data_IF_324818704732
#
_entry.id   IF_324818704732
#
_cell.length_a   1.000
_cell.length_b   1.000
_cell.length_c   1.000
_cell.angle_alpha   90.00
_cell.angle_beta   90.00
_cell.angle_gamma   90.00
#
_symmetry.space_group_name_H-M   'P 1'
#
loop_
_entity.id
_entity.type
_entity.pdbx_description
1 polymer ?
#
# COMPACT_ATOMS: atom_id res chain seq x y z
N UNK A 1 14.29 -18.48 12.98
CA UNK A 1 13.04 -18.87 13.02
C UNK A 1 12.20 -17.44 13.44
N UNK A 2 11.22 -17.53 13.11
CA UNK A 2 10.14 -16.10 13.92
C UNK A 2 9.90 -16.35 15.18
N UNK A 3 9.69 -15.71 16.43
CA UNK A 3 8.92 -16.49 17.32
C UNK A 3 7.62 -15.21 17.48
N UNK A 4 6.92 -16.16 17.83
CA UNK A 4 5.27 -15.38 17.92
C UNK A 4 5.21 -14.52 18.69
N UNK A 5 4.90 -12.81 18.75
CA UNK A 5 4.51 -11.85 19.26
C UNK A 5 3.13 -11.44 19.94
N UNK A 6 2.42 -11.98 18.60
CA UNK A 6 1.22 -11.77 18.91
C UNK A 6 0.32 -11.97 17.78
N UNK A 7 -1.08 -12.17 18.14
CA UNK A 7 -2.32 -12.62 17.27
C UNK A 7 -3.16 -11.01 16.86
N UNK A 8 -3.87 -12.11 15.80
CA UNK A 8 -4.73 -11.62 15.24
C UNK A 8 -6.04 -12.51 15.06
N UNK A 9 -7.54 -11.86 15.60
CA UNK A 9 -8.55 -12.35 15.21
C UNK A 9 -9.65 -11.72 14.14
N UNK A 10 -10.17 -12.23 13.58
CA UNK A 10 -11.40 -11.54 12.83
C UNK A 10 -13.04 -12.37 13.64
N UNK A 11 -13.14 -11.90 14.39
CA UNK A 11 -15.14 -11.64 14.62
C UNK A 11 -15.96 -12.23 13.05
N UNK A 12 -15.86 -13.57 13.99
CA UNK A 12 -17.42 -14.07 12.79
C UNK A 12 -18.33 -13.18 12.67
N UNK A 13 -18.94 -13.88 11.04
CA UNK A 13 -19.88 -12.72 10.52
C UNK A 13 -21.15 -12.60 11.69
N UNK A 14 -21.52 -13.74 11.87
CA UNK A 14 -22.63 -14.31 12.98
C UNK A 14 -22.34 -13.84 14.41
N UNK A 15 -21.38 -13.26 14.85
CA UNK A 15 -21.25 -12.87 15.88
C UNK A 15 -20.63 -10.83 15.84
N UNK A 16 -20.80 -10.23 14.82
CA UNK A 16 -20.02 -9.35 14.88
C UNK A 16 -21.59 -8.81 14.80
N UNK A 17 -21.45 -7.58 15.80
CA UNK A 17 -22.57 -6.70 16.62
C UNK A 17 -22.31 -5.60 15.65
N UNK A 18 -21.16 -4.91 14.90
CA UNK A 18 -21.35 -4.02 14.45
C UNK A 18 -20.28 -2.45 15.67
N UNK A 19 -19.99 -2.79 16.60
CA UNK A 19 -19.67 -1.88 18.06
C UNK A 19 -17.94 -1.98 18.10
N UNK A 20 -17.64 -3.38 17.56
CA UNK A 20 -16.18 -3.63 17.36
C UNK A 20 -15.55 -3.85 16.15
N UNK A 21 -14.22 -3.40 16.09
CA UNK A 21 -13.54 -3.32 14.39
C UNK A 21 -13.58 -5.28 14.32
N UNK A 22 -14.00 -5.19 12.81
CA UNK A 22 -13.58 -6.34 12.24
C UNK A 22 -12.61 -7.53 12.68
N UNK A 23 -11.38 -6.98 12.93
CA UNK A 23 -9.99 -7.62 13.26
C UNK A 23 -9.53 -7.14 14.80
N UNK A 24 -9.35 -8.06 16.01
CA UNK A 24 -8.87 -7.62 16.81
C UNK A 24 -7.45 -7.92 16.87
N UNK A 25 -6.86 -7.51 17.16
CA UNK A 25 -5.42 -7.46 17.33
C UNK A 25 -4.59 -7.56 18.91
N UNK A 26 -3.46 -8.52 18.54
CA UNK A 26 -3.04 -8.26 20.30
C UNK A 26 -2.62 -6.82 20.82
N UNK A 27 -2.89 -6.25 22.01
CA UNK A 27 -2.38 -5.10 22.71
C UNK A 27 -1.32 -5.19 22.69
N UNK A 28 -0.81 -3.70 22.56
CA UNK A 28 0.66 -3.39 22.56
C UNK A 28 1.12 -4.04 23.86
N UNK A 29 2.36 -4.71 23.58
CA UNK A 29 3.35 -4.92 24.90
C UNK A 29 4.97 -4.72 24.33
N UNK A 30 5.55 -4.91 25.82
CA UNK A 30 6.92 -5.07 25.19
C UNK A 30 7.71 -5.82 23.88
N UNK A 31 7.36 -6.20 23.40
CA UNK A 31 7.71 -7.63 22.46
C UNK A 31 6.64 -7.57 21.24
N UNK A 32 5.25 -6.37 21.45
CA UNK A 32 4.81 -6.39 20.34
C UNK A 32 4.20 -4.84 20.44
N UNK A 33 4.68 -4.42 19.13
CA UNK A 33 4.45 -2.81 19.23
C UNK A 33 4.00 -2.75 17.35
N UNK A 34 3.05 -2.37 17.45
CA UNK A 34 2.23 -2.12 15.97
C UNK A 34 3.33 -1.78 15.29
N UNK A 35 3.71 -0.42 15.20
CA UNK A 35 4.21 0.33 14.52
C UNK A 35 5.99 0.04 14.33
N UNK A 36 6.25 -1.26 14.75
CA UNK A 36 7.60 -1.69 14.72
C UNK A 36 7.40 -3.34 14.09
N UNK A 37 6.16 -3.76 13.96
CA UNK A 37 6.09 -5.14 12.94
C UNK A 37 5.42 -4.92 11.98
N UNK A 38 5.79 -5.37 11.00
CA UNK A 38 5.58 -6.04 9.34
C UNK A 38 5.03 -7.58 9.48
N UNK A 39 3.79 -7.88 9.34
CA UNK A 39 3.22 -8.91 9.23
C UNK A 39 3.69 -10.10 7.80
N UNK A 40 4.26 -10.72 8.01
CA UNK A 40 4.97 -11.77 7.08
C UNK A 40 6.37 -11.68 7.11
N UNK A 41 6.99 -10.47 7.44
CA UNK A 41 8.11 -10.42 7.60
C UNK A 41 9.14 -11.20 7.31
N UNK A 42 8.94 -11.65 8.17
CA UNK A 42 10.31 -13.18 8.39
C UNK A 42 10.16 -14.23 7.82
N UNK A 43 9.50 -14.06 7.01
CA UNK A 43 9.03 -15.56 6.03
C UNK A 43 9.67 -14.48 4.30
N UNK A 44 9.22 -13.56 4.34
CA UNK A 44 9.60 -12.66 3.04
C UNK A 44 10.60 -12.11 2.78
N UNK A 45 12.01 -12.11 4.11
CA UNK A 45 13.18 -11.72 3.84
C UNK A 45 14.23 -11.96 3.04
N UNK A 46 13.85 -13.20 2.46
CA UNK A 46 14.89 -14.12 1.70
C UNK A 46 14.24 -13.43 0.48
N UNK A 47 12.95 -13.59 0.26
CA UNK A 47 12.57 -12.73 -1.19
C UNK A 47 12.49 -11.42 -1.58
N UNK A 48 12.56 -11.24 -0.38
CA UNK A 48 12.85 -9.00 -0.89
C UNK A 48 14.29 -8.82 -0.88
N UNK A 49 15.02 -9.44 -0.45
CA UNK A 49 16.54 -9.71 -1.35
C UNK A 49 16.54 -9.90 -2.19
N UNK A 50 15.95 -11.57 -2.76
CA UNK A 50 16.62 -11.94 -4.16
C UNK A 50 16.08 -11.41 -5.13
N UNK A 51 14.64 -10.63 -5.13
CA UNK A 51 14.17 -10.20 -6.19
C UNK A 51 14.26 -8.31 -5.93
N UNK A 52 15.10 -7.81 -4.65
CA UNK A 52 15.48 -6.98 -5.13
C UNK A 52 14.11 -5.68 -4.43
N UNK A 53 12.88 -6.03 -4.62
CA UNK A 53 11.82 -5.52 -3.72
C UNK A 53 10.90 -5.89 -2.87
N UNK A 54 10.02 -4.98 -2.46
CA UNK A 54 8.86 -5.39 -0.96
C UNK A 54 7.78 -5.12 -1.83
N UNK A 55 6.52 -5.94 -1.64
CA UNK A 55 4.90 -5.70 -2.17
C UNK A 55 4.87 -5.43 -0.44
N UNK A 56 4.39 -4.06 -0.26
CA UNK A 56 3.27 -3.84 1.11
C UNK A 56 1.82 -3.39 0.75
N UNK A 57 1.37 -4.47 1.28
CA UNK A 57 0.11 -4.13 1.35
C UNK A 57 -1.10 -3.53 2.71
N UNK A 58 -2.16 -3.50 2.95
CA UNK A 58 -2.64 -3.03 4.27
C UNK A 58 -3.14 -4.18 5.15
N UNK A 59 -3.70 -5.82 5.05
CA UNK A 59 -4.51 -6.16 6.03
C UNK A 59 -3.41 -7.71 5.84
N UNK A 60 -3.34 -8.63 7.02
CA UNK A 60 -3.00 -9.73 7.06
C UNK A 60 -3.36 -10.72 6.12
N UNK A 61 -5.10 -10.54 5.16
CA UNK A 61 -5.52 -11.59 4.40
C UNK A 61 -4.98 -11.48 2.96
N UNK A 62 -4.72 -9.92 2.83
CA UNK A 62 -3.99 -9.34 1.27
C UNK A 62 -2.47 -10.28 1.36
N UNK A 63 -1.93 -10.48 2.62
CA UNK A 63 -0.60 -10.56 2.29
C UNK A 63 -0.27 -11.98 2.58
N UNK A 64 -1.51 -12.70 2.88
CA UNK A 64 -1.75 -13.96 2.96
C UNK A 64 -2.00 -14.98 1.89
N UNK A 65 -2.89 -14.03 1.05
CA UNK A 65 -3.47 -14.30 -0.26
C UNK A 65 -2.09 -13.90 -1.53
N UNK A 66 -1.43 -13.34 -1.19
CA UNK A 66 -0.19 -12.86 -1.85
C UNK A 66 0.79 -13.68 -1.84
N UNK A 67 0.85 -14.57 -0.71
CA UNK A 67 1.63 -15.77 -0.46
C UNK A 67 1.60 -17.00 -1.04
N UNK A 68 0.24 -16.95 -1.40
CA UNK A 68 -0.69 -18.03 -1.78
C UNK A 68 -0.92 -18.05 -3.25
N UNK A 69 -0.61 -16.66 -3.97
CA UNK A 69 -0.22 -16.90 -5.07
C UNK A 69 1.27 -16.76 -5.62
N UNK A 70 2.26 -17.13 -4.70
CA UNK A 70 3.65 -17.08 -4.85
C UNK A 70 4.56 -15.79 -4.38
N UNK A 71 3.87 -14.73 -4.66
CA UNK A 71 4.56 -13.05 -3.87
C UNK A 71 5.14 -13.21 -2.86
N UNK A 72 6.44 -13.83 -2.77
CA UNK A 72 7.32 -14.65 -1.40
C UNK A 72 7.53 -12.92 -0.63
N UNK A 73 7.43 -11.56 -1.19
CA UNK A 73 8.19 -10.85 -0.74
C UNK A 73 6.82 -9.60 -0.61
N UNK A 74 5.62 -10.13 -0.16
CA UNK A 74 4.59 -9.67 0.41
C UNK A 74 4.67 -9.45 2.15
N UNK A 75 4.67 -8.56 2.58
CA UNK A 75 4.18 -7.58 4.24
C UNK A 75 3.07 -7.30 3.83
N UNK A 76 2.29 -6.91 5.24
CA UNK A 76 1.45 -6.36 6.04
C UNK A 76 1.65 -4.99 6.56
N UNK A 77 1.52 -3.79 7.05
CA UNK A 77 0.97 -2.95 8.32
C UNK A 77 0.34 -3.41 9.24
N UNK A 78 -0.98 -4.74 9.09
CA UNK A 78 -1.37 -4.80 9.87
C UNK A 78 -2.47 -3.91 10.62
N UNK A 79 -3.02 -3.46 9.81
CA UNK A 79 -3.93 -2.11 10.67
C UNK A 79 -3.58 -1.48 11.30
N UNK A 80 -2.14 -0.96 11.08
CA UNK A 80 -2.01 0.35 11.85
C UNK A 80 -1.35 1.10 10.06
N UNK A 81 -1.10 2.58 10.32
CA UNK A 81 -0.29 3.15 9.05
C UNK A 81 1.15 2.94 8.84
N UNK A 82 2.31 2.88 7.88
CA UNK A 82 2.98 2.72 7.40
C UNK A 82 4.09 4.07 8.40
N UNK A 83 4.98 3.44 9.10
CA UNK A 83 5.71 4.12 10.34
C UNK A 83 7.25 4.09 9.57
N UNK A 84 8.42 5.53 9.93
CA UNK A 84 9.53 5.29 9.81
C UNK A 84 10.23 3.80 10.13
N UNK A 85 9.92 2.70 11.55
CA UNK A 85 10.32 2.18 12.19
C UNK A 85 10.21 0.90 11.06
N UNK A 86 9.08 0.72 10.21
CA UNK A 86 8.45 -0.30 9.11
C UNK A 86 9.92 0.04 8.32
N UNK A 87 9.74 1.60 7.52
CA UNK A 87 11.10 1.84 6.60
C UNK A 87 11.86 1.43 7.01
N UNK A 88 12.64 1.63 8.31
CA UNK A 88 14.31 0.93 8.79
C UNK A 88 14.04 -0.40 8.52
N UNK A 89 12.93 -1.02 8.82
CA UNK A 89 13.29 -3.08 8.98
C UNK A 89 13.57 -3.02 7.25
N UNK A 90 12.53 -2.04 6.36
CA UNK A 90 12.64 -2.25 4.97
C UNK A 90 13.83 -1.96 4.37
N UNK A 91 14.52 -0.81 4.47
CA UNK A 91 15.46 -0.56 3.96
C UNK A 91 17.00 -1.17 4.64
N UNK A 92 17.08 -2.04 5.37
CA UNK A 92 17.76 -2.83 5.39
C UNK A 92 17.86 -4.54 4.28
N UNK A 93 16.24 -4.29 3.53
CA UNK A 93 16.29 -5.53 2.87
C UNK A 93 16.51 -4.88 1.19
N UNK A 94 15.95 -3.83 0.75
CA UNK A 94 15.91 -3.01 -0.31
C UNK A 94 15.27 -1.88 -0.01
N UNK A 95 15.61 -1.08 -1.09
CA UNK A 95 14.91 0.44 -1.15
C UNK A 95 13.56 0.10 -2.58
N UNK A 96 12.67 -0.68 -3.19
CA UNK A 96 12.09 -0.81 -3.92
C UNK A 96 11.05 -1.16 -3.05
N UNK A 97 9.92 -0.04 -2.80
CA UNK A 97 8.85 -0.36 -2.57
C UNK A 97 7.50 -0.37 -3.56
N UNK A 98 7.03 -1.20 -3.82
CA UNK A 98 5.80 -1.48 -3.94
C UNK A 98 4.41 -0.97 -3.29
N UNK A 99 3.47 0.04 -3.47
CA UNK A 99 2.20 -0.43 -2.26
C UNK A 99 0.92 -0.62 -3.62
N UNK A 100 0.20 -1.51 -2.46
CA UNK A 100 -0.98 -1.89 -3.29
C UNK A 100 -2.05 -2.00 -1.74
N UNK A 101 -2.43 -0.75 -1.79
CA UNK A 101 -3.43 -0.79 -0.75
C UNK A 101 -5.58 -1.12 -0.91
N UNK A 102 -5.70 -0.95 -0.19
CA UNK A 102 -7.45 -0.67 -0.57
C UNK A 102 -7.94 0.33 -1.54
N UNK A 103 -8.96 -0.05 -2.59
CA UNK A 103 -9.26 0.58 -3.44
C UNK A 103 -10.60 1.45 -3.42
N UNK A 104 -10.54 1.60 -1.79
CA UNK A 104 -11.32 2.70 -1.25
C UNK A 104 -10.74 4.03 -1.22
N UNK A 105 -11.39 5.54 -0.76
CA UNK A 105 -11.09 6.72 -0.67
C UNK A 105 -9.95 6.36 0.56
N UNK A 106 -10.09 5.75 1.89
CA UNK A 106 -9.12 5.67 2.54
C UNK A 106 -8.16 5.22 2.78
N UNK A 107 -8.17 3.97 1.71
CA UNK A 107 -7.28 3.22 0.93
C UNK A 107 -6.44 3.84 0.26
N UNK A 108 -7.16 4.82 -0.37
CA UNK A 108 -6.28 5.63 -1.17
C UNK A 108 -5.39 6.85 -0.36
N UNK A 109 -5.84 7.42 0.63
CA UNK A 109 -5.08 8.30 1.09
C UNK A 109 -3.95 7.88 2.23
N UNK A 110 -4.52 6.65 2.57
CA UNK A 110 -3.36 6.00 3.57
C UNK A 110 -2.08 5.80 2.23
N UNK A 111 -2.25 5.36 0.77
CA UNK A 111 -1.30 5.13 0.15
C UNK A 111 -0.79 6.61 -0.10
N UNK A 112 -1.50 7.48 0.01
CA UNK A 112 -0.56 8.57 -0.30
C UNK A 112 0.66 9.52 0.76
N UNK A 113 0.12 8.85 1.91
CA UNK A 113 0.85 9.07 3.17
C UNK A 113 2.22 8.21 3.35
N UNK A 114 1.61 6.78 2.93
CA UNK A 114 2.73 6.02 2.55
C UNK A 114 4.04 6.67 1.43
N UNK A 115 3.42 6.75 0.32
CA UNK A 115 3.99 7.35 -0.76
C UNK A 115 5.41 8.65 -0.12
N UNK A 116 4.10 9.52 0.50
CA UNK A 116 4.83 10.86 1.03
C UNK A 116 6.04 10.10 1.62
N UNK A 117 6.02 9.42 3.04
CA UNK A 117 6.42 9.05 4.14
C UNK A 117 8.43 7.95 3.41
N UNK A 118 7.42 7.24 2.83
CA UNK A 118 8.51 6.08 2.15
C UNK A 118 9.30 7.13 1.12
N UNK A 119 9.07 8.18 0.66
CA UNK A 119 9.59 8.93 0.09
C UNK A 119 10.73 9.87 0.24
N UNK A 120 10.54 10.31 0.95
CA UNK A 120 11.11 11.02 2.22
C UNK A 120 12.14 10.48 2.47
N UNK A 121 12.34 8.93 2.72
CA UNK A 121 13.12 8.13 3.63
C UNK A 121 13.95 7.49 1.88
N UNK A 122 13.99 7.92 1.01
CA UNK A 122 14.74 7.26 0.01
C UNK A 122 14.38 5.72 -0.62
N UNK A 123 13.17 5.58 -0.56
CA UNK A 123 12.60 4.54 -0.98
C UNK A 123 11.86 4.69 -2.77
N UNK A 124 12.02 3.92 -3.78
CA UNK A 124 11.68 3.98 -5.01
C UNK A 124 10.31 3.43 -4.76
N UNK A 125 9.19 4.15 -5.01
CA UNK A 125 8.55 4.28 -4.77
C UNK A 125 7.09 3.66 -6.09
N UNK A 126 6.75 2.12 -6.24
CA UNK A 126 5.57 2.29 -7.04
C UNK A 126 4.23 1.85 -6.34
N UNK A 127 2.95 1.80 -7.24
CA UNK A 127 2.01 1.54 -7.05
C UNK A 127 1.00 1.06 -7.97
N UNK A 128 0.67 -0.02 -7.13
CA UNK A 128 -0.33 -1.21 -8.03
C UNK A 128 -1.58 -0.56 -7.51
N UNK A 129 -2.09 -0.09 -9.19
CA UNK A 129 -3.73 0.21 -9.36
C UNK A 129 -4.54 -0.82 -9.81
N UNK A 130 -5.78 -0.38 -9.35
CA UNK A 130 -6.92 -1.59 -9.97
C UNK A 130 -7.72 -0.73 -10.69
N UNK A 131 -8.32 -0.65 -11.67
CA UNK A 131 -9.56 -0.65 -12.74
C UNK A 131 -10.56 -0.24 -11.95
N UNK A 132 -10.82 1.84 -11.79
CA UNK A 132 -12.27 1.64 -11.08
C UNK A 132 -13.47 0.37 -11.36
N UNK A 133 -14.04 -0.15 -10.22
CA UNK A 133 -14.88 -1.40 -9.97
C UNK A 133 -14.70 -2.28 -10.13
N UNK A 134 -13.04 -3.05 -10.17
CA UNK A 134 -12.87 -4.33 -10.23
C UNK A 134 -12.38 -4.86 -8.82
N UNK A 135 -11.82 -4.55 -8.00
CA UNK A 135 -11.48 -5.26 -7.16
C UNK A 135 -10.91 -4.17 -5.97
N UNK A 136 -11.67 -4.65 -4.38
CA UNK A 136 -11.19 -3.71 -4.08
C UNK A 136 -10.10 -3.51 -2.61
N UNK A 137 -9.48 -4.83 -2.54
CA UNK A 137 -8.15 -5.04 -2.39
C UNK A 137 -7.03 -6.02 -3.05
N UNK A 138 -5.89 -6.58 -2.37
CA UNK A 138 -5.19 -7.73 -2.86
C UNK A 138 -5.90 -9.12 -2.98
N UNK A 139 -6.49 -9.07 -1.62
CA UNK A 139 -6.60 -10.35 -1.46
C UNK A 139 -7.95 -10.68 -2.27
N UNK A 140 -9.29 -9.71 -2.56
CA UNK A 140 -10.25 -10.09 -3.83
C UNK A 140 -9.56 -10.19 -5.07
N UNK A 141 -8.44 -9.37 -5.49
CA UNK A 141 -7.61 -9.41 -6.54
C UNK A 141 -7.15 -10.89 -6.66
N UNK A 142 -6.69 -11.44 -5.69
CA UNK A 142 -5.39 -12.61 -5.30
C UNK A 142 -6.76 -13.71 -5.66
N UNK A 143 -8.02 -13.80 -5.29
CA UNK A 143 -8.97 -14.18 -5.27
C UNK A 143 -9.87 -15.02 -7.06
N UNK A 144 -9.76 -13.61 -7.12
CA UNK A 144 -10.69 -13.82 -8.83
C UNK A 144 -9.48 -14.10 -9.64
N UNK A 145 -8.09 -13.55 -9.83
CA UNK A 145 -7.11 -13.99 -10.80
C UNK A 145 -5.92 -13.56 -10.78
N UNK A 146 -5.64 -15.17 -9.99
CA UNK A 146 -3.86 -14.54 -9.10
C UNK A 146 -2.64 -14.38 -10.36
N UNK A 147 -2.84 -14.98 -11.81
CA UNK A 147 -2.04 -14.67 -12.78
C UNK A 147 -2.24 -12.92 -13.10
N UNK A 148 -3.55 -12.38 -13.37
CA UNK A 148 -3.74 -10.94 -13.32
C UNK A 148 -3.31 -9.98 -12.33
N UNK A 149 -3.28 -10.55 -11.22
CA UNK A 149 -2.46 -10.13 -10.21
C UNK A 149 -1.02 -9.71 -9.97
N UNK A 150 -0.15 -11.15 -10.14
CA UNK A 150 0.86 -10.95 -11.01
C UNK A 150 1.47 -9.69 -11.77
N UNK A 151 0.35 -9.39 -13.14
CA UNK A 151 0.92 -8.60 -14.03
C UNK A 151 0.91 -7.10 -13.49
N UNK A 152 -0.42 -7.12 -12.63
CA UNK A 152 -0.55 -5.81 -11.64
C UNK A 152 0.26 -4.84 -11.08
N UNK A 153 0.96 -5.96 -10.05
CA UNK A 153 2.44 -6.09 -9.59
C UNK A 153 3.79 -5.23 -10.33
N UNK A 154 3.51 -6.39 -12.08
CA UNK A 154 4.78 -5.89 -12.76
C UNK A 154 4.46 -4.57 -13.22
N UNK A 155 3.47 -4.12 -13.61
CA UNK A 155 2.52 -2.73 -14.03
C UNK A 155 2.53 -1.79 -13.59
N UNK A 156 2.83 -1.86 -11.80
CA UNK A 156 2.89 -0.81 -10.67
C UNK A 156 3.63 0.22 -11.08
N UNK A 157 2.85 1.64 -11.14
CA UNK A 157 3.09 3.09 -11.74
C UNK A 157 4.02 3.70 -10.59
N UNK A 158 4.95 4.48 -11.24
CA UNK A 158 5.65 5.20 -10.31
C UNK A 158 4.68 6.17 -9.47
N UNK A 159 5.07 6.57 -8.42
CA UNK A 159 4.49 7.48 -7.09
C UNK A 159 4.32 8.92 -7.75
N UNK A 160 4.94 9.32 -9.07
CA UNK A 160 4.31 10.55 -9.50
C UNK A 160 3.46 10.45 -11.08
N UNK A 161 3.58 9.32 -11.50
CA UNK A 161 2.30 9.22 -12.02
C UNK A 161 1.00 8.77 -11.54
N UNK A 162 1.20 7.66 -10.72
CA UNK A 162 0.33 7.74 -9.37
C UNK A 162 -0.60 8.89 -9.59
N UNK A 163 0.17 10.08 -9.05
CA UNK A 163 -0.30 11.76 -8.52
C UNK A 163 -1.05 12.10 -9.93
N UNK A 164 -0.30 12.00 -10.92
CA UNK A 164 -0.70 13.23 -12.11
C UNK A 164 -2.05 12.24 -12.58
N UNK A 165 -2.29 10.37 -12.46
CA UNK A 165 -3.43 10.18 -12.94
C UNK A 165 -4.85 10.40 -12.01
N UNK A 166 -4.09 10.32 -10.71
CA UNK A 166 -5.54 11.00 -9.41
C UNK A 166 -5.84 12.13 -9.63
N UNK A 167 -4.67 13.05 -9.69
CA UNK A 167 -5.19 14.72 -9.38
C UNK A 167 -5.82 15.59 -10.69
N UNK A 168 -5.18 14.64 -11.92
CA UNK A 168 -5.02 15.41 -13.85
C UNK A 168 -5.97 14.40 -13.84
N UNK A 169 -7.59 15.22 -14.56
CA UNK A 169 -8.59 14.15 -14.80
C UNK A 169 -8.02 13.63 -16.42
N UNK A 170 -8.40 12.62 -16.85
CA UNK A 170 -8.54 11.77 -18.11
C UNK A 170 -9.48 12.11 -19.09
N UNK A 171 -9.08 12.50 -20.17
CA UNK A 171 -9.76 12.32 -21.41
C UNK A 171 -10.19 14.35 -21.23
N UNK A 172 -9.83 14.38 -22.90
CA UNK A 172 -10.71 15.94 -23.29
C UNK A 172 -12.36 15.57 -23.14
N UNK A 173 -12.67 15.76 -21.95
CA UNK A 173 -14.18 16.17 -21.73
C UNK A 173 -14.53 17.56 -22.36
N UNK A 174 -15.18 17.64 -23.52
CA UNK A 174 -15.79 19.12 -24.01
C UNK A 174 -16.74 19.71 -22.68
N UNK A 175 -16.60 19.97 -21.66
CA UNK A 175 -16.83 20.67 -20.87
C UNK A 175 -15.71 22.07 -20.81
N UNK A 176 -16.33 22.83 -21.32
CA UNK A 176 -15.48 24.13 -22.08
C UNK A 176 -15.89 25.11 -20.88
N UNK A 177 -16.18 24.99 -19.73
CA UNK A 177 -16.59 25.75 -18.49
C UNK A 177 -15.18 26.61 -17.72
N UNK A 178 -15.42 26.95 -16.98
CA UNK A 178 -15.01 27.99 -16.05
C UNK A 178 -14.52 27.28 -14.85
N UNK A 179 -15.30 26.12 -14.53
CA UNK A 179 -15.10 25.07 -13.54
C UNK A 179 -14.27 24.11 -13.80
N UNK A 180 -14.58 23.19 -15.27
CA UNK A 180 -12.94 22.52 -15.30
C UNK A 180 -11.56 23.13 -15.52
N UNK A 181 -11.31 24.43 -16.16
CA UNK A 181 -10.40 25.28 -15.63
C UNK A 181 -9.80 25.20 -14.33
N UNK A 182 -10.75 25.14 -13.21
CA UNK A 182 -10.27 25.48 -12.18
C UNK A 182 -10.21 24.00 -11.54
N UNK A 183 -10.92 23.23 -11.84
CA UNK A 183 -10.50 21.82 -10.76
C UNK A 183 -9.08 21.66 -11.43
N UNK A 184 -8.44 21.31 -12.82
CA UNK A 184 -7.50 21.11 -13.34
C UNK A 184 -6.30 22.29 -12.86
N UNK A 185 -6.48 23.73 -12.45
CA UNK A 185 -5.20 24.60 -11.73
C UNK A 185 -5.65 23.90 -10.54
N UNK A 186 -6.64 23.28 -9.90
CA UNK A 186 -6.18 22.68 -8.76
C UNK A 186 -5.09 21.63 -8.32
N UNK A 187 -5.77 20.19 -9.31
CA UNK A 187 -4.70 19.40 -9.98
C UNK A 187 -3.63 19.63 -9.87
N UNK A 188 -3.24 20.38 -10.42
CA UNK A 188 -1.81 20.98 -11.41
C UNK A 188 -0.99 21.17 -9.89
N UNK A 189 -1.81 22.40 -9.54
CA UNK A 189 -0.85 22.27 -8.21
C UNK A 189 -0.96 21.61 -6.85
N UNK A 190 -1.93 20.80 -6.28
CA UNK A 190 -1.56 19.38 -5.61
C UNK A 190 -0.14 18.21 -6.02
N UNK A 191 -0.30 18.28 -7.44
CA UNK A 191 0.57 17.52 -8.40
C UNK A 191 2.06 17.93 -7.79
N UNK A 192 2.13 19.51 -8.39
CA UNK A 192 3.03 20.19 -8.15
C UNK A 192 3.86 19.87 -6.15
N UNK A 193 2.73 20.39 -5.56
CA UNK A 193 3.37 19.99 -4.16
C UNK A 193 3.64 18.67 -3.90
N UNK A 194 3.04 17.97 -4.52
CA UNK A 194 3.86 16.23 -3.61
C UNK A 194 5.05 15.63 -4.82
N UNK A 195 5.41 16.80 -5.98
CA UNK A 195 6.32 16.58 -6.81
C UNK A 195 7.86 16.94 -5.70
N UNK A 196 7.19 18.28 -5.33
CA UNK A 196 8.56 18.43 -4.20
C UNK A 196 8.87 18.33 -3.49
N UNK A 197 8.08 16.94 -2.79
CA UNK A 197 8.15 15.75 -1.45
C UNK A 197 8.97 14.75 -2.16
N UNK A 198 8.94 14.75 -3.75
CA UNK A 198 9.63 13.79 -4.21
C UNK A 198 11.06 13.91 -4.57
N UNK A 199 11.22 15.08 -5.10
CA UNK A 199 12.49 15.47 -5.38
C UNK A 199 13.65 16.08 -4.47
N UNK A 200 13.30 16.34 -3.18
CA UNK A 200 14.54 16.36 -2.24
C UNK A 200 14.90 14.86 -1.92
N UNK A 201 14.97 13.79 -2.27
CA UNK A 201 15.54 13.02 -2.34
C UNK A 201 16.03 12.49 -3.63
N UNK A 202 16.65 12.98 -4.44
CA UNK A 202 17.44 12.90 -5.92
C UNK A 202 18.76 13.93 -5.38
N UNK A 203 18.75 14.47 -5.16
CA UNK A 203 20.26 15.31 -4.61
C UNK A 203 21.42 14.59 -4.08
#
# INVERSE_FOLDING_TARGET
MGKVVGFTGRILPQFDTGEMGKYVNTPETPIFVKSRVLYGLHKSKGAIRDQGKVLLVEGQMDCLMAHQAGIKNAVATSGTALTLDHLKLLKKLTDQLILNFDNDEAGIQAGERAIDLATANDFNVRVVRFAPGTYKDAAEAVQADPPGFLKLIEQAVPAIEFYFIRYLPSGHTSASGSSHILELKKGVRTVLGKIKNLSSSVE
#
